data_IF_153543093095
#
_entry.id   IF_153543093095
#
_cell.length_a   1.000
_cell.length_b   1.000
_cell.length_c   1.000
_cell.angle_alpha   90.00
_cell.angle_beta   90.00
_cell.angle_gamma   90.00
#
_symmetry.space_group_name_H-M   'P 1'
#
loop_
_entity.id
_entity.type
_entity.pdbx_description
1 polymer ?
#
# COMPACT_ATOMS: atom_id res chain seq x y z
N UNK A 1 40.21 66.16 -30.66
CA UNK A 1 40.78 65.86 -29.08
C UNK A 1 39.83 64.82 -28.59
N UNK A 2 39.92 63.72 -28.81
CA UNK A 2 40.98 63.08 -27.73
C UNK A 2 40.39 62.28 -26.94
N UNK A 3 40.39 61.15 -26.53
CA UNK A 3 40.25 59.91 -25.20
C UNK A 3 39.54 60.29 -24.45
N UNK A 4 38.76 59.25 -23.73
CA UNK A 4 39.25 57.17 -23.26
C UNK A 4 38.12 56.57 -23.12
N UNK A 5 37.79 55.23 -23.79
CA UNK A 5 37.34 54.52 -23.11
C UNK A 5 37.36 54.49 -21.47
N UNK A 6 36.14 53.75 -20.95
CA UNK A 6 36.44 52.35 -19.94
C UNK A 6 35.22 51.44 -19.85
N UNK A 7 35.59 50.65 -19.92
CA UNK A 7 34.58 49.09 -19.60
C UNK A 7 34.89 49.09 -18.30
N UNK A 8 33.81 49.01 -18.08
CA UNK A 8 33.13 48.23 -16.04
C UNK A 8 32.59 46.87 -16.60
N UNK A 9 33.21 45.62 -17.60
CA UNK A 9 32.82 44.70 -17.21
C UNK A 9 32.54 44.06 -15.23
N UNK A 10 31.54 44.25 -15.08
CA UNK A 10 30.62 43.91 -14.07
C UNK A 10 31.12 42.15 -14.03
N UNK A 11 32.28 41.81 -13.23
CA UNK A 11 32.74 40.97 -12.67
C UNK A 11 31.39 39.87 -11.86
N UNK A 12 31.15 39.34 -12.15
CA UNK A 12 30.06 37.80 -11.28
C UNK A 12 30.89 37.25 -10.78
N UNK A 13 30.59 36.90 -9.70
CA UNK A 13 31.56 36.19 -9.01
C UNK A 13 30.26 34.80 -8.82
N UNK A 14 30.14 34.00 -8.87
CA UNK A 14 29.74 32.87 -8.75
C UNK A 14 29.60 32.86 -7.28
N UNK A 15 28.43 33.01 -6.81
CA UNK A 15 28.38 32.07 -5.73
C UNK A 15 28.42 30.70 -5.53
N UNK A 16 28.91 30.27 -4.24
CA UNK A 16 28.65 28.77 -4.25
C UNK A 16 27.37 28.39 -3.62
N UNK A 17 26.72 27.62 -4.28
CA UNK A 17 25.46 27.07 -3.99
C UNK A 17 25.75 26.15 -3.17
N UNK A 18 26.13 26.30 -1.90
CA UNK A 18 25.65 24.98 -0.99
C UNK A 18 24.38 24.52 -1.18
N UNK A 19 24.72 23.20 -1.36
CA UNK A 19 23.18 22.53 -1.74
C UNK A 19 22.63 21.71 -0.54
N UNK A 20 21.91 22.84 0.36
CA UNK A 20 21.07 22.68 1.26
C UNK A 20 19.37 21.92 1.20
N UNK A 21 19.58 20.71 0.94
CA UNK A 21 18.75 20.10 0.86
C UNK A 21 17.50 20.67 2.27
N UNK A 22 15.82 20.80 1.21
CA UNK A 22 14.73 21.19 2.22
C UNK A 22 14.60 20.28 3.06
N UNK A 23 14.60 20.58 4.85
CA UNK A 23 13.77 19.46 5.48
C UNK A 23 12.52 18.60 4.96
N UNK A 24 11.90 19.40 4.36
CA UNK A 24 10.96 18.27 3.76
C UNK A 24 11.43 17.12 2.56
N UNK A 25 12.47 17.79 1.75
CA UNK A 25 13.13 16.11 0.90
C UNK A 25 13.80 15.30 1.71
N UNK A 26 14.72 15.83 2.96
CA UNK A 26 15.25 14.71 3.74
C UNK A 26 13.99 14.12 4.54
N UNK A 27 13.19 14.32 4.58
CA UNK A 27 11.98 13.12 5.32
C UNK A 27 11.17 12.63 4.60
N UNK A 28 11.38 12.84 3.68
CA UNK A 28 10.98 11.81 2.53
C UNK A 28 11.55 10.86 1.87
N UNK A 29 13.08 10.98 1.94
CA UNK A 29 13.88 10.29 2.01
C UNK A 29 14.61 9.31 2.89
N UNK A 30 14.11 9.63 4.16
CA UNK A 30 13.92 8.47 5.98
C UNK A 30 13.06 7.74 5.21
N UNK A 31 12.02 8.14 4.58
CA UNK A 31 10.47 7.11 4.71
C UNK A 31 11.05 6.46 3.87
N UNK A 32 11.60 6.49 2.68
CA UNK A 32 11.65 5.79 1.69
C UNK A 32 12.84 4.53 2.25
N UNK A 33 13.87 5.17 2.60
CA UNK A 33 15.05 4.27 3.32
C UNK A 33 14.41 3.37 3.93
N UNK A 34 13.51 3.54 5.10
CA UNK A 34 12.44 2.93 5.89
C UNK A 34 11.78 2.08 5.12
N UNK A 35 10.71 2.35 4.18
CA UNK A 35 9.67 1.36 3.54
C UNK A 35 10.65 0.27 2.36
N UNK A 36 11.91 0.93 2.20
CA UNK A 36 12.94 -0.36 1.74
C UNK A 36 13.50 -1.01 2.56
N UNK A 37 13.90 -0.83 3.84
CA UNK A 37 14.33 -2.05 4.90
C UNK A 37 13.23 -2.89 5.10
N UNK A 38 11.76 -2.20 4.99
CA UNK A 38 10.45 -3.23 5.58
C UNK A 38 10.30 -3.80 4.14
N UNK A 39 10.44 -3.43 3.09
CA UNK A 39 9.87 -4.66 2.11
C UNK A 39 10.80 -5.39 1.69
N UNK A 40 12.36 -5.15 2.10
CA UNK A 40 13.44 -6.47 2.43
C UNK A 40 13.12 -7.39 3.27
N UNK A 41 12.70 -7.13 4.52
CA UNK A 41 12.04 -7.74 5.53
C UNK A 41 10.85 -8.31 5.07
N UNK A 42 10.20 -7.79 4.49
CA UNK A 42 8.88 -8.90 3.99
C UNK A 42 8.95 -10.10 2.68
N UNK A 43 10.38 -9.90 1.74
CA UNK A 43 10.51 -10.62 0.91
C UNK A 43 11.45 -10.93 1.62
N UNK A 44 12.09 -11.07 2.95
CA UNK A 44 12.87 -12.45 3.53
C UNK A 44 11.64 -12.86 4.27
N UNK A 45 10.33 -12.71 4.51
CA UNK A 45 9.73 -13.51 4.90
C UNK A 45 9.21 -13.33 6.66
N UNK A 46 10.12 -12.09 6.92
CA UNK A 46 10.09 -11.91 8.33
C UNK A 46 8.99 -10.48 8.72
N UNK A 47 8.40 -10.94 8.77
CA UNK A 47 7.28 -9.46 9.07
C UNK A 47 6.97 -9.34 10.32
N UNK A 48 7.09 -9.77 11.60
CA UNK A 48 7.56 -9.51 13.08
C UNK A 48 8.58 -8.76 12.83
N UNK A 49 9.53 -8.59 12.01
CA UNK A 49 10.96 -8.05 12.49
C UNK A 49 10.61 -6.43 11.95
N UNK A 50 10.08 -6.39 10.69
CA UNK A 50 9.83 -5.33 9.30
C UNK A 50 8.46 -4.49 10.33
N UNK A 51 7.32 -5.36 11.63
CA UNK A 51 6.47 -4.65 12.31
C UNK A 51 7.07 -4.08 13.37
N UNK A 52 8.30 -4.65 13.94
CA UNK A 52 9.30 -3.62 14.94
C UNK A 52 10.10 -2.82 14.45
N UNK A 53 10.38 -2.89 13.35
CA UNK A 53 11.44 -1.70 12.32
C UNK A 53 10.61 -0.32 12.49
N UNK A 54 9.11 -1.16 12.16
CA UNK A 54 8.16 0.06 11.94
C UNK A 54 7.76 1.10 13.05
N UNK A 55 7.47 0.02 14.29
CA UNK A 55 7.11 0.44 15.49
C UNK A 55 8.47 1.45 16.33
N UNK A 56 9.14 0.84 16.21
CA UNK A 56 11.06 1.93 16.35
C UNK A 56 11.14 3.03 16.09
N UNK A 57 10.60 3.27 14.61
CA UNK A 57 10.84 4.62 14.49
C UNK A 57 9.63 5.36 14.64
N UNK A 58 9.79 7.09 14.50
CA UNK A 58 9.18 8.16 15.34
C UNK A 58 8.34 8.81 14.06
N UNK A 59 8.46 8.09 12.76
CA UNK A 59 7.76 8.45 11.54
C UNK A 59 6.44 8.14 11.35
N UNK A 60 5.13 9.03 11.55
CA UNK A 60 3.55 8.51 11.16
C UNK A 60 3.58 9.34 10.01
N UNK A 61 3.35 7.91 9.24
CA UNK A 61 2.59 8.15 8.05
C UNK A 61 1.60 7.23 7.34
N UNK A 62 0.85 7.82 6.07
CA UNK A 62 -0.26 6.69 5.60
C UNK A 62 0.69 5.74 5.09
N UNK A 63 1.61 5.62 4.46
CA UNK A 63 2.74 4.56 3.86
C UNK A 63 2.82 3.45 4.76
N UNK A 64 3.54 4.22 6.32
CA UNK A 64 3.86 3.36 7.36
C UNK A 64 3.13 2.29 8.20
N UNK A 65 1.47 3.09 7.94
CA UNK A 65 0.33 2.32 8.31
C UNK A 65 -0.24 1.64 7.52
N UNK A 66 -0.09 1.00 6.18
CA UNK A 66 0.31 0.05 5.19
C UNK A 66 0.61 -0.84 4.91
N UNK A 67 2.27 -0.16 5.65
CA UNK A 67 3.43 -1.71 5.61
C UNK A 67 2.50 -1.90 7.66
N UNK A 68 2.51 -1.55 8.31
CA UNK A 68 2.19 -2.06 9.11
C UNK A 68 1.13 -3.27 9.23
N UNK A 69 -0.09 -2.75 8.40
CA UNK A 69 -1.53 -3.78 7.55
C UNK A 69 -0.85 -5.11 6.53
N UNK A 70 -0.07 -4.97 6.00
CA UNK A 70 0.75 -5.59 5.20
C UNK A 70 1.67 -7.09 6.17
N UNK A 71 2.24 -6.14 7.05
CA UNK A 71 2.67 -7.45 7.92
C UNK A 71 1.72 -8.26 8.63
N UNK A 72 0.74 -7.67 9.31
CA UNK A 72 -0.36 -8.25 10.04
C UNK A 72 -0.85 -8.93 9.07
N UNK A 73 -1.12 -8.63 7.90
CA UNK A 73 -1.72 -10.00 6.76
C UNK A 73 -0.79 -11.29 6.75
N UNK A 74 0.43 -10.71 6.49
CA UNK A 74 1.18 -11.83 6.32
C UNK A 74 1.38 -12.63 7.81
N UNK A 75 1.07 -12.03 8.81
CA UNK A 75 0.99 -13.15 9.98
C UNK A 75 -0.42 -13.45 10.87
N UNK A 76 -0.82 -13.44 9.03
CA UNK A 76 -2.24 -14.22 9.64
C UNK A 76 -2.98 -13.26 10.10
N UNK A 77 -3.27 -12.31 10.59
CA UNK A 77 -4.06 -11.17 11.59
C UNK A 77 -4.98 -9.88 10.53
N UNK A 78 -5.89 -11.10 9.62
CA UNK A 78 -6.52 -9.87 8.66
C UNK A 78 -7.69 -8.78 9.05
N UNK A 79 -8.04 -8.99 10.31
CA UNK A 79 -9.22 -8.39 10.83
C UNK A 79 -8.59 -7.18 11.24
N UNK A 80 -7.16 -7.06 12.29
CA UNK A 80 -6.41 -6.05 12.31
C UNK A 80 -5.79 -5.44 11.04
N UNK A 81 -5.32 -5.87 10.05
CA UNK A 81 -5.36 -5.21 9.04
C UNK A 81 -6.75 -4.35 8.39
N UNK A 82 -7.97 -4.91 8.25
CA UNK A 82 -8.50 -4.08 8.09
C UNK A 82 -9.07 -2.92 8.75
N UNK A 83 -8.66 -3.05 10.41
CA UNK A 83 -8.94 -1.99 10.83
C UNK A 83 -8.12 -0.90 10.65
N UNK A 84 -6.78 -0.88 10.30
CA UNK A 84 -6.04 0.04 10.02
C UNK A 84 -6.53 0.65 8.63
N UNK A 85 -6.81 -0.61 7.94
CA UNK A 85 -7.31 -0.20 6.51
C UNK A 85 -8.89 0.99 7.09
N UNK A 86 -9.77 0.71 7.30
CA UNK A 86 -10.69 1.54 8.00
C UNK A 86 -10.39 2.77 7.98
N UNK A 87 -9.26 2.93 8.98
CA UNK A 87 -8.67 3.94 9.68
C UNK A 87 -7.99 4.53 8.64
N UNK A 88 -7.73 4.40 7.27
CA UNK A 88 -6.86 5.11 5.99
C UNK A 88 -8.15 5.45 4.64
N UNK A 89 -8.59 4.83 4.72
CA UNK A 89 -9.41 4.78 3.73
C UNK A 89 -10.79 5.33 3.97
N UNK A 90 -11.53 4.88 5.12
CA UNK A 90 -12.98 6.00 5.58
C UNK A 90 -12.68 6.87 6.16
N UNK A 91 -13.60 7.75 6.23
CA UNK A 91 -13.53 9.01 6.54
C UNK A 91 -15.05 9.31 6.41
N UNK A 92 -16.22 8.63 6.85
CA UNK A 92 -17.40 9.50 7.53
C UNK A 92 -18.47 8.91 6.63
N UNK A 93 -18.02 7.68 5.54
CA UNK A 93 -19.15 7.57 4.75
C UNK A 93 -18.80 5.71 4.49
N UNK A 94 -19.27 5.42 3.35
CA UNK A 94 -19.79 3.69 2.87
C UNK A 94 -18.72 3.69 1.81
N UNK A 95 -17.84 4.28 1.24
CA UNK A 95 -17.34 4.34 -0.23
C UNK A 95 -15.45 4.58 0.26
N UNK A 96 -15.01 4.17 -0.19
CA UNK A 96 -13.41 4.22 -0.26
C UNK A 96 -13.21 5.64 -0.47
N UNK A 97 -11.97 6.09 0.39
CA UNK A 97 -11.45 7.24 -0.53
C UNK A 97 -11.54 7.68 -1.82
N UNK A 98 -11.35 8.55 -2.74
CA UNK A 98 -10.98 8.50 -4.01
C UNK A 98 -10.10 8.87 -4.37
N UNK A 99 -9.09 10.03 -3.40
CA UNK A 99 -7.73 10.19 -3.34
C UNK A 99 -6.38 9.02 -2.45
N UNK A 100 -7.00 8.40 -2.06
CA UNK A 100 -6.40 7.07 -1.62
C UNK A 100 -5.39 6.28 -2.53
N UNK A 101 -4.11 5.88 -2.12
CA UNK A 101 -3.43 4.97 -3.21
C UNK A 101 -4.09 3.86 -3.37
N UNK A 102 -3.95 3.88 -4.64
CA UNK A 102 -4.41 2.13 -5.20
C UNK A 102 -3.99 0.75 -4.91
N UNK A 103 -2.83 1.22 -4.04
CA UNK A 103 -2.19 0.13 -3.50
C UNK A 103 -3.24 -0.03 -2.20
N UNK A 104 -3.16 0.70 -1.55
CA UNK A 104 -4.05 0.27 0.21
C UNK A 104 -5.56 -0.23 -0.20
N UNK A 105 -6.01 0.42 -1.18
CA UNK A 105 -7.78 -0.34 -1.67
C UNK A 105 -7.60 -1.47 -1.95
N UNK A 106 -6.36 -2.06 -2.41
CA UNK A 106 -6.05 -3.37 -3.24
C UNK A 106 -5.41 -3.97 -1.91
N UNK A 107 -4.74 -3.76 -0.86
CA UNK A 107 -3.99 -4.60 0.36
C UNK A 107 -5.62 -4.60 1.17
N UNK A 108 -6.89 -3.73 1.10
CA UNK A 108 -7.96 -3.87 1.52
C UNK A 108 -8.88 -4.78 1.13
N UNK A 109 -8.80 -4.63 0.21
CA UNK A 109 -9.38 -6.12 -0.84
C UNK A 109 -9.20 -6.95 -0.57
N UNK A 110 -7.77 -7.23 -0.12
CA UNK A 110 -6.92 -8.75 -0.01
C UNK A 110 -7.21 -8.81 1.57
N UNK A 111 -7.16 -7.85 2.58
CA UNK A 111 -7.76 -7.50 4.10
C UNK A 111 -8.57 -8.62 4.47
N UNK A 112 -9.81 -7.82 3.42
CA UNK A 112 -11.34 -8.47 3.06
C UNK A 112 -11.19 -10.03 2.98
N UNK A 113 -10.59 -10.64 1.80
CA UNK A 113 -10.64 -11.37 1.72
C UNK A 113 -10.47 -12.39 2.27
N UNK A 114 -9.33 -12.39 3.19
CA UNK A 114 -8.48 -13.32 4.27
C UNK A 114 -8.87 -13.44 4.96
N UNK A 115 -9.90 -12.91 5.60
CA UNK A 115 -11.27 -12.31 6.51
C UNK A 115 -11.71 -12.95 6.59
N UNK A 116 -12.73 -13.61 4.92
CA UNK A 116 -13.82 -14.48 4.43
C UNK A 116 -14.75 -13.31 4.16
N UNK A 117 -14.49 -12.22 4.16
CA UNK A 117 -15.34 -11.04 4.05
C UNK A 117 -16.04 -10.62 2.92
N UNK A 118 -16.32 -11.80 2.10
CA UNK A 118 -16.58 -12.24 0.65
C UNK A 118 -17.43 -10.99 -0.12
N UNK A 119 -18.72 -10.23 0.67
CA UNK A 119 -19.78 -8.68 0.16
C UNK A 119 -18.62 -8.00 0.50
N UNK A 120 -17.89 -7.63 1.25
CA UNK A 120 -16.73 -6.33 1.54
C UNK A 120 -16.04 -6.30 0.55
N UNK A 121 -15.01 -7.54 0.59
CA UNK A 121 -14.33 -8.10 -0.89
C UNK A 121 -14.90 -7.04 -2.40
N UNK A 122 -16.01 -8.02 -2.84
CA UNK A 122 -16.56 -8.16 -3.87
C UNK A 122 -16.92 -6.23 -4.13
N UNK A 123 -17.12 -5.67 -2.87
CA UNK A 123 -17.71 -4.19 -3.04
C UNK A 123 -16.00 -3.48 -3.21
N UNK A 124 -15.24 -3.44 -2.75
CA UNK A 124 -14.36 -2.78 -2.49
C UNK A 124 -13.58 -3.26 -4.13
N UNK A 125 -13.48 -4.58 -4.62
CA UNK A 125 -13.10 -4.38 -5.62
C UNK A 125 -13.67 -4.12 -6.93
N UNK A 126 -15.06 -3.66 -6.63
CA UNK A 126 -15.67 -3.06 -7.88
C UNK A 126 -15.48 -1.58 -7.80
N UNK A 127 -14.82 -0.81 -6.66
CA UNK A 127 -14.30 0.49 -6.77
C UNK A 127 -12.96 0.67 -7.64
N UNK A 128 -12.54 -0.62 -7.62
CA UNK A 128 -11.12 -0.82 -8.29
C UNK A 128 -10.92 -1.29 -9.91
N UNK A 129 -12.52 -0.99 -10.34
CA UNK A 129 -12.40 -1.30 -11.61
C UNK A 129 -12.30 -1.07 -12.81
N UNK A 130 -11.77 0.51 -12.21
CA UNK A 130 -11.01 1.19 -13.26
C UNK A 130 -9.70 1.99 -12.95
N UNK A 131 -9.14 1.04 -12.01
CA UNK A 131 -7.30 1.06 -11.44
C UNK A 131 -6.65 0.14 -12.10
N UNK A 132 -5.52 1.02 -12.70
CA UNK A 132 -4.51 -0.05 -13.21
C UNK A 132 -3.20 -0.55 -11.92
N UNK A 133 -3.42 -1.91 -11.63
CA UNK A 133 -2.46 -2.22 -10.69
C UNK A 133 -1.98 -3.76 -11.20
N UNK A 134 -0.87 -4.58 -10.95
CA UNK A 134 -0.72 -5.45 -11.55
C UNK A 134 -1.20 -6.39 -10.20
N UNK A 135 -1.65 -6.10 -8.97
CA UNK A 135 -2.39 -6.94 -7.97
C UNK A 135 -3.61 -7.41 -8.26
N UNK A 136 -4.12 -6.33 -8.99
CA UNK A 136 -5.91 -6.50 -9.09
C UNK A 136 -5.93 -7.68 -9.86
N UNK A 137 -5.68 -8.31 -10.92
CA UNK A 137 -5.56 -9.16 -11.91
C UNK A 137 -5.01 -10.36 -10.66
N UNK A 138 -3.93 -10.31 -10.06
CA UNK A 138 -3.66 -11.70 -9.60
C UNK A 138 -4.63 -11.97 -8.44
N UNK A 139 -5.31 -11.12 -7.76
CA UNK A 139 -6.79 -11.48 -6.72
C UNK A 139 -7.70 -11.64 -7.50
N UNK A 140 -8.11 -11.24 -8.70
CA UNK A 140 -9.63 -11.67 -9.49
C UNK A 140 -8.90 -13.16 -9.99
N UNK A 141 -7.66 -13.86 -9.73
CA UNK A 141 -7.24 -15.31 -10.32
C UNK A 141 -7.14 -15.73 -9.18
N UNK A 142 -6.99 -16.04 -8.10
CA UNK A 142 -6.89 -16.04 -6.59
C UNK A 142 -8.41 -16.93 -6.66
N UNK A 143 -9.35 -15.65 -6.58
CA UNK A 143 -10.67 -15.99 -6.28
C UNK A 143 -11.30 -16.61 -7.23
N UNK A 144 -11.34 -16.34 -8.51
CA UNK A 144 -11.70 -17.16 -9.33
C UNK A 144 -11.12 -19.09 -9.28
N UNK A 145 -9.69 -19.15 -9.19
CA UNK A 145 -9.23 -20.56 -8.95
C UNK A 145 -10.09 -21.03 -7.95
N UNK A 146 -10.26 -20.39 -6.68
CA UNK A 146 -10.61 -20.61 -5.65
C UNK A 146 -12.45 -21.24 -5.61
N UNK A 147 -12.99 -20.05 -6.26
CA UNK A 147 -14.35 -20.10 -6.76
C UNK A 147 -14.15 -22.29 -7.68
N UNK A 148 -13.32 -22.09 -7.97
CA UNK A 148 -13.62 -23.39 -9.13
C UNK A 148 -12.90 -24.98 -8.46
N UNK A 149 -12.70 -24.44 -6.84
CA UNK A 149 -12.38 -26.18 -6.29
C UNK A 149 -13.39 -25.81 -5.44
N UNK A 150 -14.61 -25.14 -5.19
CA UNK A 150 -15.70 -25.43 -4.38
C UNK A 150 -16.37 -26.18 -4.81
N UNK A 151 -17.08 -27.25 -4.28
CA UNK A 151 -17.81 -28.26 -4.50
C UNK A 151 -19.48 -27.52 -5.39
N UNK A 152 -20.44 -28.05 -5.53
CA UNK A 152 -21.82 -27.66 -6.30
C UNK A 152 -22.09 -26.97 -5.11
N UNK A 153 -22.35 -27.97 -3.57
CA UNK A 153 -23.17 -27.75 -2.91
C UNK A 153 -22.27 -26.16 -1.70
N UNK A 154 -21.20 -25.91 -2.20
CA UNK A 154 -20.44 -25.01 -1.62
C UNK A 154 -20.52 -23.82 -2.35
N UNK A 155 -20.60 -23.47 -3.88
CA UNK A 155 -21.77 -23.04 -5.01
C UNK A 155 -22.79 -22.44 -4.32
N UNK A 156 -23.39 -23.53 -3.95
CA UNK A 156 -24.93 -22.97 -3.70
C UNK A 156 -24.99 -22.20 -2.69
N UNK A 157 -24.41 -22.55 -1.15
CA UNK A 157 -24.69 -21.56 -0.29
C UNK A 157 -24.05 -20.09 -0.14
N UNK A 158 -22.98 -20.13 -1.52
CA UNK A 158 -22.34 -18.63 -1.77
C UNK A 158 -23.62 -18.13 -2.46
N UNK A 159 -24.59 -18.63 -3.06
CA UNK A 159 -25.85 -18.08 -4.08
C UNK A 159 -26.92 -17.71 -2.81
N UNK A 160 -26.94 -18.69 -1.62
CA UNK A 160 -28.11 -18.10 -0.16
C UNK A 160 -27.56 -17.43 0.68
N UNK A 161 -25.97 -16.53 0.02
CA UNK A 161 -25.61 -15.66 1.19
C UNK A 161 -24.62 -16.40 2.26
N UNK A 162 -24.73 -17.96 2.07
CA UNK A 162 -23.58 -18.73 3.26
C UNK A 162 -22.31 -18.52 2.70
N UNK A 163 -21.46 -18.82 3.49
CA UNK A 163 -19.88 -18.95 3.59
C UNK A 163 -19.66 -20.42 3.40
N UNK A 164 -18.90 -20.64 2.37
CA UNK A 164 -18.62 -22.08 2.32
C UNK A 164 -17.16 -22.23 3.37
N UNK A 165 -17.22 -23.32 3.86
CA UNK A 165 -15.76 -24.19 4.75
C UNK A 165 -15.37 -24.74 3.87
N UNK A 166 -14.66 -23.59 3.44
CA UNK A 166 -13.48 -23.77 1.91
C UNK A 166 -12.00 -23.22 2.36
N UNK A 167 -10.81 -23.43 2.53
CA UNK A 167 -9.76 -22.46 2.96
C UNK A 167 -9.43 -21.61 1.16
N UNK A 168 -9.43 -20.02 1.80
CA UNK A 168 -8.93 -19.41 0.47
C UNK A 168 -7.43 -19.12 0.50
N UNK A 169 -6.70 -19.88 -0.69
CA UNK A 169 -5.59 -19.63 -0.61
C UNK A 169 -5.02 -18.00 -2.05
N UNK A 170 -4.33 -17.57 -1.75
CA UNK A 170 -3.67 -16.43 -2.29
C UNK A 170 -3.33 -16.47 -3.82
N UNK A 171 -2.26 -17.95 -3.20
CA UNK A 171 -1.34 -18.35 -4.47
C UNK A 171 0.13 -17.30 -4.51
N UNK A 172 0.07 -16.56 -3.42
CA UNK A 172 1.30 -15.28 -3.71
C UNK A 172 1.14 -14.44 -1.80
N UNK A 173 2.07 -13.75 -1.84
CA UNK A 173 2.11 -13.43 -0.92
C UNK A 173 1.74 -12.17 -0.38
N UNK A 174 0.43 -12.28 0.58
CA UNK A 174 -0.95 -11.10 1.33
C UNK A 174 -0.06 -9.79 0.99
N UNK A 175 -0.62 -8.35 0.04
CA UNK A 175 -0.16 -7.44 0.59
C UNK A 175 1.08 -6.75 -0.36
N UNK A 176 0.89 -5.34 -0.87
CA UNK A 176 2.16 -4.71 -1.34
C UNK A 176 2.32 -3.45 -0.59
N UNK A 177 3.27 -3.11 -0.80
CA UNK A 177 3.70 -1.56 -0.22
C UNK A 177 3.87 -0.75 -1.27
N UNK A 178 4.23 -0.94 -2.63
CA UNK A 178 4.03 0.06 -3.86
C UNK A 178 3.20 -0.10 -4.78
#
# INVERSE_FOLDING_TARGET
MHQKNDDLKRIQTPTPQKNEKSPESMRTSDIDVLLNRVDQLLQANSPDKALTLIANSKIKTPWLRNATAVCQLRLGNPQVAIEIYRSLLVNGGIFLRADAPVVFKVNFAVALLLNQNLPGFYNALSELKDEEHPSIPKLKAAVKNWRQQLTLWQKFQLICGNQPHAPLELGFAPGDLK
#
